data_IF_148816110274
#
_entry.id   IF_148816110274
#
_cell.length_a   1.000
_cell.length_b   1.000
_cell.length_c   1.000
_cell.angle_alpha   90.00
_cell.angle_beta   90.00
_cell.angle_gamma   90.00
#
_symmetry.space_group_name_H-M   'P 1'
#
loop_
_entity.id
_entity.type
_entity.pdbx_description
1 polymer ?
#
# COMPACT_ATOMS: atom_id res chain seq x y z
N UNK A 1 -10.48 -27.42 1.39
CA UNK A 1 -9.23 -27.24 1.90
C UNK A 1 -9.94 -25.86 2.83
N UNK A 2 -9.14 -26.52 4.03
CA UNK A 2 -9.48 -25.38 5.54
C UNK A 2 -9.22 -24.05 5.62
N UNK A 3 -10.13 -23.50 5.41
CA UNK A 3 -10.43 -21.92 5.36
C UNK A 3 -9.61 -20.98 6.95
N UNK A 4 -8.55 -20.69 6.45
CA UNK A 4 -7.77 -19.99 7.72
C UNK A 4 -8.60 -18.57 8.19
N UNK A 5 -8.93 -18.38 9.23
CA UNK A 5 -9.84 -16.64 9.87
C UNK A 5 -8.24 -16.22 10.24
N UNK A 6 -8.35 -14.90 9.63
CA UNK A 6 -7.01 -13.84 9.72
C UNK A 6 -7.66 -12.52 10.22
N UNK A 7 -7.48 -11.87 11.38
CA UNK A 7 -7.61 -10.70 11.67
C UNK A 7 -6.29 -9.53 11.38
N UNK A 8 -6.43 -8.69 10.57
CA UNK A 8 -5.34 -8.01 10.62
C UNK A 8 -6.07 -6.20 11.13
N UNK A 9 -4.44 -5.99 11.94
CA UNK A 9 -4.98 -5.08 12.92
C UNK A 9 -4.61 -3.82 12.38
N UNK A 10 -5.09 -2.90 12.04
CA UNK A 10 -5.01 -1.48 11.32
C UNK A 10 -5.07 -1.19 9.88
N UNK A 11 -6.15 -0.14 9.80
CA UNK A 11 -6.12 -0.12 8.26
C UNK A 11 -5.59 1.14 7.80
N UNK A 12 -4.03 0.91 7.66
CA UNK A 12 -3.12 2.16 7.05
C UNK A 12 -2.70 1.33 5.97
N UNK A 13 -1.41 2.22 4.87
CA UNK A 13 -0.78 1.26 3.85
C UNK A 13 -0.44 -0.19 4.31
N UNK A 14 0.03 -0.33 5.74
CA UNK A 14 0.70 -1.80 5.83
C UNK A 14 -0.57 -2.57 6.05
N UNK A 15 -1.59 -2.53 6.56
CA UNK A 15 -2.69 -3.08 6.93
C UNK A 15 -3.58 -3.45 5.81
N UNK A 16 -3.68 -2.18 4.99
CA UNK A 16 -4.79 -2.42 3.76
C UNK A 16 -3.91 -3.09 3.10
N UNK A 17 -2.53 -3.31 1.91
CA UNK A 17 -1.93 -3.88 1.38
C UNK A 17 -1.95 -5.46 1.71
N UNK A 18 -1.78 -5.52 3.12
CA UNK A 18 -1.40 -6.96 3.45
C UNK A 18 -2.81 -7.94 3.27
N UNK A 19 -4.09 -7.24 3.55
CA UNK A 19 -5.49 -7.52 3.47
C UNK A 19 -5.82 -8.19 1.98
N UNK A 20 -5.30 -6.98 1.63
CA UNK A 20 -5.68 -7.40 0.33
C UNK A 20 -4.48 -9.05 -0.96
N UNK A 21 -3.20 -8.40 -0.29
CA UNK A 21 -2.50 -10.16 -0.62
C UNK A 21 -3.13 -11.11 0.28
N UNK A 22 -3.55 -11.25 1.18
CA UNK A 22 -4.22 -12.31 1.79
C UNK A 22 -5.58 -12.50 1.39
N UNK A 23 -6.50 -11.53 0.65
CA UNK A 23 -7.56 -11.76 0.01
C UNK A 23 -7.86 -12.18 -1.33
N UNK A 24 -6.88 -12.39 -1.83
CA UNK A 24 -5.92 -12.80 -3.09
C UNK A 24 -6.07 -14.53 -3.06
N UNK A 25 -5.35 -15.11 -2.19
CA UNK A 25 -5.02 -16.10 -2.10
C UNK A 25 -6.23 -16.76 -1.59
N UNK A 26 -6.62 -18.04 -1.73
CA UNK A 26 -7.16 -19.24 -1.53
C UNK A 26 -7.01 -19.87 -0.23
N UNK A 27 -7.88 -19.85 0.39
CA UNK A 27 -8.54 -20.63 2.05
C UNK A 27 -7.75 -19.21 3.13
N UNK A 28 -7.80 -18.27 2.79
CA UNK A 28 -7.93 -16.83 3.75
C UNK A 28 -9.00 -16.13 3.86
N UNK A 29 -10.09 -16.18 5.03
CA UNK A 29 -11.09 -15.47 5.68
C UNK A 29 -10.48 -14.07 6.05
N UNK A 30 -10.02 -12.95 5.83
CA UNK A 30 -9.76 -11.74 6.39
C UNK A 30 -10.84 -11.15 6.98
N UNK A 31 -10.65 -10.03 7.78
CA UNK A 31 -11.05 -9.09 8.74
C UNK A 31 -10.20 -8.02 8.98
N UNK A 32 -10.91 -6.68 9.04
CA UNK A 32 -9.64 -5.85 9.05
C UNK A 32 -10.16 -5.21 10.16
N UNK A 33 -9.52 -5.24 11.77
CA UNK A 33 -10.15 -4.17 13.01
C UNK A 33 -8.97 -2.97 13.05
N UNK A 34 -9.70 -1.79 12.95
CA UNK A 34 -8.50 -0.81 13.14
C UNK A 34 -9.29 0.35 14.12
N UNK A 35 -8.51 1.15 14.90
CA UNK A 35 -9.06 2.54 15.36
C UNK A 35 -9.77 3.39 14.30
N UNK A 36 -8.65 3.73 13.37
CA UNK A 36 -9.50 4.42 12.44
C UNK A 36 -9.21 3.63 10.77
N UNK A 37 -9.79 4.71 9.87
CA UNK A 37 -10.13 3.98 8.69
C UNK A 37 -10.17 5.22 7.37
N UNK A 38 -9.63 4.52 6.19
CA UNK A 38 -9.80 5.55 5.03
C UNK A 38 -10.87 6.69 5.20
N UNK A 39 -10.47 8.13 5.44
CA UNK A 39 -11.56 8.88 6.00
C UNK A 39 -11.07 9.61 6.71
N UNK A 40 -10.50 9.39 7.67
CA UNK A 40 -10.20 9.62 9.22
C UNK A 40 -9.24 10.53 9.06
N UNK A 41 -9.02 11.69 9.87
CA UNK A 41 -7.54 12.06 9.89
C UNK A 41 -7.17 12.70 11.18
N UNK A 42 -6.41 12.16 12.07
CA UNK A 42 -5.90 12.18 13.03
C UNK A 42 -4.36 11.81 13.84
N UNK A 43 -3.56 12.21 14.24
CA UNK A 43 -2.42 12.47 14.24
C UNK A 43 -1.69 10.81 14.78
N UNK A 44 -2.53 9.88 15.22
CA UNK A 44 -2.21 8.42 15.53
C UNK A 44 -2.86 7.82 13.86
N UNK A 45 -2.85 8.33 12.88
CA UNK A 45 -2.90 7.45 11.76
C UNK A 45 -2.64 8.32 11.01
N UNK A 46 -1.17 7.40 10.78
CA UNK A 46 -0.17 8.22 10.14
C UNK A 46 -0.27 8.31 8.49
N UNK A 47 -0.92 6.99 7.97
CA UNK A 47 -1.31 6.98 6.37
C UNK A 47 -2.17 8.40 5.61
N UNK A 48 -3.06 9.17 6.03
CA UNK A 48 -3.32 10.02 5.60
C UNK A 48 -2.64 11.53 5.34
N UNK A 49 -2.13 11.20 6.35
CA UNK A 49 -1.21 12.44 6.70
C UNK A 49 0.22 12.22 5.53
N UNK A 50 0.05 11.50 4.55
CA UNK A 50 1.34 11.06 3.61
C UNK A 50 0.75 11.70 2.59
N UNK A 51 2.40 11.98 1.93
CA UNK A 51 2.26 13.27 0.76
C UNK A 51 1.23 12.22 -0.55
N UNK A 52 1.93 10.95 -0.83
CA UNK A 52 3.07 10.14 -0.80
C UNK A 52 3.67 10.21 -2.44
N UNK A 53 4.78 9.88 -2.74
CA UNK A 53 5.70 9.45 -3.46
C UNK A 53 6.30 8.01 -3.95
N UNK A 54 6.99 7.56 -4.87
CA UNK A 54 8.11 6.47 -5.11
C UNK A 54 9.22 6.74 -4.76
N UNK A 55 10.13 6.88 -3.61
CA UNK A 55 11.48 7.75 -3.85
C UNK A 55 12.02 6.86 -3.07
N UNK A 56 13.07 5.49 -3.16
CA UNK A 56 13.66 4.77 -2.50
C UNK A 56 14.72 5.73 -2.21
N UNK A 57 14.64 5.20 -0.65
CA UNK A 57 15.57 5.67 0.48
C UNK A 57 16.22 4.78 0.76
N UNK A 58 16.13 3.68 0.94
CA UNK A 58 16.85 2.65 1.38
C UNK A 58 18.09 2.05 0.79
N UNK A 59 19.20 1.82 2.44
CA UNK A 59 20.96 1.56 1.99
C UNK A 59 20.48 0.31 0.64
N UNK A 60 21.96 0.03 -0.03
CA UNK A 60 21.66 -0.68 -0.85
C UNK A 60 21.71 -2.16 -0.93
N UNK A 61 21.30 -3.47 -1.12
CA UNK A 61 21.86 -4.49 -0.64
C UNK A 61 21.22 -4.53 0.76
N UNK A 62 19.79 -4.35 0.94
CA UNK A 62 19.39 -4.50 2.59
C UNK A 62 17.59 -5.08 1.88
N UNK A 63 16.83 -5.53 3.12
CA UNK A 63 15.77 -6.31 3.21
C UNK A 63 14.63 -4.83 2.47
N UNK A 64 15.16 -3.62 2.69
CA UNK A 64 14.54 -2.36 2.41
C UNK A 64 14.27 -2.04 1.23
N UNK A 65 15.40 -2.44 0.87
CA UNK A 65 16.11 -1.83 -0.61
C UNK A 65 15.71 -3.17 -1.53
N UNK A 66 15.16 -4.37 -1.24
CA UNK A 66 14.09 -5.32 -2.18
C UNK A 66 12.62 -4.50 -1.73
N UNK A 67 12.25 -4.84 -0.40
CA UNK A 67 10.92 -4.11 -0.38
C UNK A 67 10.76 -2.77 -1.46
N UNK A 68 11.41 -1.78 -1.27
CA UNK A 68 11.14 -0.87 -2.12
C UNK A 68 11.03 -1.31 -3.94
N UNK A 69 12.00 -2.05 -4.60
CA UNK A 69 12.15 -2.29 -5.71
C UNK A 69 11.05 -3.67 -5.92
N UNK A 70 10.17 -4.10 -4.80
CA UNK A 70 9.13 -4.80 -5.17
C UNK A 70 7.76 -4.20 -5.04
N UNK A 71 7.67 -3.24 -4.94
CA UNK A 71 6.72 -2.47 -4.87
C UNK A 71 6.50 -1.33 -6.26
N UNK A 72 7.63 -1.44 -6.53
CA UNK A 72 7.34 -0.43 -7.61
C UNK A 72 6.55 -0.95 -9.06
N UNK A 73 6.82 -2.26 -8.84
CA UNK A 73 5.99 -3.33 -10.43
C UNK A 73 4.12 -2.80 -10.03
N UNK A 74 3.44 -3.29 -8.65
CA UNK A 74 2.39 -2.53 -8.17
C UNK A 74 1.95 -1.35 -8.38
N UNK A 75 2.68 -0.59 -8.13
CA UNK A 75 2.40 0.82 -7.96
C UNK A 75 2.39 1.18 -9.67
N UNK A 76 3.53 1.10 -10.58
CA UNK A 76 3.40 1.51 -11.95
C UNK A 76 2.05 0.54 -12.51
N UNK A 77 2.18 -0.98 -12.09
CA UNK A 77 0.76 -1.35 -12.33
C UNK A 77 -0.39 -0.54 -12.46
N UNK A 78 -0.87 0.09 -11.39
CA UNK A 78 -2.04 0.65 -11.26
C UNK A 78 -2.08 1.70 -11.98
N UNK A 79 -0.99 2.54 -11.33
CA UNK A 79 -0.38 4.25 -12.06
C UNK A 79 -0.67 3.70 -13.86
N UNK A 80 -0.41 2.53 -14.68
CA UNK A 80 -1.13 2.06 -15.89
C UNK A 80 -2.46 2.07 -16.41
N UNK A 81 -3.02 1.09 -15.55
CA UNK A 81 -3.92 0.47 -16.08
C UNK A 81 -5.42 0.92 -15.01
N UNK A 82 -5.32 1.20 -13.78
CA UNK A 82 -5.95 1.79 -12.98
C UNK A 82 -6.37 3.38 -12.82
N UNK A 83 -6.73 3.96 -13.46
CA UNK A 83 -6.62 5.53 -13.48
C UNK A 83 -7.72 6.09 -12.27
N UNK A 84 -8.48 4.96 -11.69
CA UNK A 84 -9.48 5.18 -10.55
C UNK A 84 -8.78 4.65 -9.18
N UNK A 85 -7.82 4.55 -9.13
CA UNK A 85 -7.21 4.37 -7.78
C UNK A 85 -6.22 5.35 -7.65
N UNK A 86 -6.10 6.62 -8.27
CA UNK A 86 -5.00 7.61 -7.99
C UNK A 86 -3.80 7.78 -7.71
N UNK A 87 -3.44 6.89 -8.81
CA UNK A 87 -1.86 6.99 -8.61
C UNK A 87 -1.34 7.12 -10.02
N UNK A 88 -0.63 8.49 -9.96
CA UNK A 88 -0.04 8.39 -11.59
C UNK A 88 0.88 8.80 -11.82
N UNK A 89 2.08 8.59 -12.93
CA UNK A 89 3.14 9.16 -13.24
C UNK A 89 2.93 10.81 -13.18
N UNK A 90 4.68 11.30 -12.42
CA UNK A 90 4.89 12.50 -12.57
C UNK A 90 6.48 12.85 -13.71
N UNK A 91 6.01 13.52 -14.55
CA UNK A 91 6.95 13.72 -15.49
C UNK A 91 7.64 14.85 -14.90
N UNK A 92 8.67 15.45 -15.11
CA UNK A 92 9.65 16.83 -14.96
C UNK A 92 8.68 17.78 -16.19
N UNK A 93 7.71 18.45 -15.51
CA UNK A 93 7.20 19.58 -15.93
C UNK A 93 7.84 20.72 -15.55
N UNK A 94 9.34 21.12 -15.94
CA UNK A 94 9.79 21.91 -15.41
C UNK A 94 9.30 23.28 -16.19
N UNK A 95 9.05 24.40 -16.07
CA UNK A 95 8.47 25.54 -16.76
C UNK A 95 8.42 25.72 -18.17
N UNK A 96 7.23 25.82 -19.45
CA UNK A 96 7.26 27.02 -20.10
C UNK A 96 6.83 28.22 -19.57
#
# INVERSE_FOLDING_TARGET
MPEKDVVVIGAGVAGLTTALLLSTKPGYKTVVAAKHMPGDSDIEYASPGAGANYMPVSIRNTEAAEWDKHTWGPLEHLAKNHPEEGVHFQGNTSCK
#
